data_IF_652896564959
#
_entry.id   IF_652896564959
#
_cell.length_a   1.000
_cell.length_b   1.000
_cell.length_c   1.000
_cell.angle_alpha   90.00
_cell.angle_beta   90.00
_cell.angle_gamma   90.00
#
_symmetry.space_group_name_H-M   'P 1'
#
loop_
_entity.id
_entity.type
_entity.pdbx_description
1 polymer ?
#
# COMPACT_ATOMS: atom_id res chain seq x y z
N UNK A 1 8.10 4.25 17.12
CA UNK A 1 6.97 3.29 16.42
C UNK A 1 6.03 3.50 16.61
N UNK A 2 5.17 2.46 16.01
CA UNK A 2 3.64 3.01 16.30
C UNK A 2 3.36 1.66 16.52
N UNK A 3 3.78 0.44 16.25
CA UNK A 3 3.36 -0.31 16.52
C UNK A 3 5.49 -1.31 17.04
N UNK A 4 4.88 -2.67 17.52
CA UNK A 4 5.96 -3.51 17.65
C UNK A 4 7.44 -3.50 16.45
N UNK A 5 8.11 -3.28 16.59
CA UNK A 5 9.46 -3.30 15.52
C UNK A 5 9.35 -4.70 14.87
N UNK A 6 9.49 -5.22 13.70
CA UNK A 6 9.52 -6.54 13.02
C UNK A 6 10.53 -6.44 12.15
N UNK A 7 11.54 -7.61 11.53
CA UNK A 7 11.75 -7.82 10.39
C UNK A 7 10.98 -8.39 9.06
N UNK A 8 10.80 -8.02 8.18
CA UNK A 8 10.65 -8.76 7.29
C UNK A 8 10.34 -10.17 7.46
N UNK A 9 10.58 -10.97 8.04
CA UNK A 9 10.44 -12.18 8.46
C UNK A 9 9.37 -12.38 9.79
N UNK A 10 8.86 -10.97 9.89
CA UNK A 10 7.59 -10.48 10.92
C UNK A 10 8.92 -11.18 12.45
N UNK A 11 9.84 -10.91 12.72
CA UNK A 11 10.65 -11.74 14.12
C UNK A 11 10.85 -10.17 14.29
N UNK A 12 10.65 -10.61 15.92
CA UNK A 12 10.98 -9.40 17.00
C UNK A 12 12.57 -9.33 17.42
N UNK A 13 12.78 -8.36 18.43
CA UNK A 13 14.10 -8.49 18.50
C UNK A 13 14.36 -9.56 20.11
N UNK A 14 13.39 -9.91 20.10
CA UNK A 14 13.24 -11.86 21.24
C UNK A 14 12.85 -13.26 20.12
N UNK A 15 14.01 -13.89 20.52
CA UNK A 15 14.32 -15.05 20.00
C UNK A 15 12.48 -15.61 20.01
N UNK A 16 12.39 -16.74 19.09
CA UNK A 16 10.88 -16.78 18.53
C UNK A 16 9.63 -15.94 19.05
N UNK A 17 9.79 -14.75 18.86
CA UNK A 17 8.68 -13.94 18.90
C UNK A 17 8.22 -13.46 18.10
N UNK A 18 7.05 -13.35 17.45
CA UNK A 18 6.59 -12.80 16.29
C UNK A 18 5.67 -11.85 16.14
N UNK A 19 5.52 -10.88 15.46
CA UNK A 19 3.83 -9.93 15.24
C UNK A 19 3.98 -9.70 14.00
N UNK A 20 2.42 -9.31 13.60
CA UNK A 20 1.94 -9.32 12.56
C UNK A 20 0.39 -8.69 12.71
N UNK A 21 -0.11 -7.73 11.68
CA UNK A 21 -1.50 -6.99 11.69
C UNK A 21 -1.17 -5.58 12.40
N UNK A 22 -1.85 -4.96 12.68
CA UNK A 22 -2.19 -3.57 13.19
C UNK A 22 -1.00 -3.75 13.84
N UNK A 23 -0.69 -4.41 14.83
CA UNK A 23 0.23 -4.29 16.21
C UNK A 23 1.79 -4.26 15.58
N UNK A 24 1.68 -4.65 14.57
CA UNK A 24 2.63 -4.81 13.83
C UNK A 24 3.66 -3.48 12.82
N UNK A 25 5.09 -3.23 13.49
CA UNK A 25 5.84 -2.04 12.31
C UNK A 25 6.83 -3.18 11.87
N UNK A 26 6.49 -3.67 10.41
CA UNK A 26 7.34 -4.30 9.63
C UNK A 26 8.43 -3.45 8.65
N UNK A 27 9.81 -3.45 9.47
CA UNK A 27 10.60 -2.69 8.41
C UNK A 27 10.61 -1.80 8.35
N UNK A 28 10.25 -0.68 9.64
CA UNK A 28 9.51 0.76 9.87
C UNK A 28 8.51 1.13 9.15
N UNK A 29 7.61 0.13 8.31
CA UNK A 29 6.05 0.62 7.86
C UNK A 29 4.89 0.23 8.85
N UNK A 30 4.27 0.63 9.25
CA UNK A 30 2.60 0.36 9.85
C UNK A 30 1.30 0.96 9.19
N UNK A 31 0.85 -0.52 8.98
CA UNK A 31 0.10 -0.72 7.45
C UNK A 31 -1.04 -1.55 8.50
N UNK A 32 -1.85 -0.65 9.33
CA UNK A 32 -2.83 -1.27 10.18
C UNK A 32 -4.22 -1.69 9.26
N UNK A 33 -4.14 -2.32 7.94
CA UNK A 33 -5.48 -2.79 7.34
C UNK A 33 -5.35 -3.90 6.49
N UNK A 34 -6.33 -4.62 6.39
CA UNK A 34 -6.72 -6.03 5.68
C UNK A 34 -5.28 -6.73 4.70
N UNK A 35 -5.13 -5.76 4.01
CA UNK A 35 -4.29 -6.24 2.83
C UNK A 35 -2.98 -6.74 3.25
N UNK A 36 -2.63 -5.82 4.05
CA UNK A 36 -0.88 -5.68 4.67
C UNK A 36 -0.79 -7.14 5.30
N UNK A 37 -1.86 -7.36 6.44
CA UNK A 37 -2.16 -8.61 7.24
C UNK A 37 -2.32 -9.64 6.60
N UNK A 38 -3.16 -10.01 5.51
CA UNK A 38 -2.99 -10.94 4.31
C UNK A 38 -1.55 -11.95 3.69
N UNK A 39 -0.87 -10.75 3.60
CA UNK A 39 1.00 -10.91 2.78
C UNK A 39 1.50 -11.06 4.23
N UNK A 40 1.04 -10.53 5.52
CA UNK A 40 2.00 -11.02 7.01
C UNK A 40 1.85 -12.59 7.35
N UNK A 41 0.44 -12.77 6.99
CA UNK A 41 -0.07 -13.98 7.58
C UNK A 41 0.38 -14.81 6.26
N UNK A 42 0.45 -15.05 5.55
CA UNK A 42 1.27 -16.00 3.87
C UNK A 42 2.60 -15.82 4.13
N UNK A 43 3.36 -14.99 4.71
CA UNK A 43 4.58 -14.79 5.01
C UNK A 43 4.54 -15.78 6.49
N UNK A 44 4.42 -15.22 7.00
CA UNK A 44 4.58 -16.12 8.39
C UNK A 44 4.43 -17.56 8.34
N UNK A 45 3.56 -17.92 8.29
CA UNK A 45 2.84 -19.27 7.60
C UNK A 45 4.03 -19.99 7.43
N UNK A 46 4.86 -19.82 5.70
CA UNK A 46 5.59 -20.02 5.39
C UNK A 46 6.96 -20.29 5.98
N UNK A 47 6.97 -19.23 7.07
CA UNK A 47 8.60 -19.01 7.73
C UNK A 47 8.37 -20.15 8.67
N UNK A 48 7.37 -20.37 9.94
CA UNK A 48 6.72 -20.97 11.08
C UNK A 48 6.88 -22.87 10.26
N UNK A 49 6.55 -22.68 8.80
CA UNK A 49 6.72 -24.24 8.23
C UNK A 49 8.50 -24.99 7.85
N UNK A 50 9.04 -23.67 8.23
CA UNK A 50 10.60 -24.19 7.95
C UNK A 50 10.87 -23.55 6.72
N UNK A 51 10.16 -22.41 5.62
CA UNK A 51 10.42 -21.57 4.61
C UNK A 51 10.52 -20.67 4.67
N UNK A 52 11.74 -19.74 5.33
CA UNK A 52 11.71 -18.58 5.59
C UNK A 52 11.02 -17.63 4.38
N UNK A 53 10.16 -16.73 4.49
CA UNK A 53 9.77 -15.94 3.27
C UNK A 53 9.84 -14.56 3.83
N UNK A 54 10.42 -13.69 3.63
CA UNK A 54 10.63 -12.26 3.95
C UNK A 54 9.09 -11.71 3.32
N UNK A 55 7.91 -10.94 4.32
CA UNK A 55 7.14 -10.22 3.80
C UNK A 55 7.27 -9.19 2.43
N UNK A 56 6.23 -9.57 1.39
CA UNK A 56 6.08 -8.88 0.66
C UNK A 56 5.00 -7.79 0.23
N UNK A 57 5.07 -6.56 -0.05
CA UNK A 57 3.61 -5.87 -0.17
C UNK A 57 3.33 -5.70 -1.36
N UNK A 58 2.33 -5.82 -2.24
CA UNK A 58 2.19 -5.07 -3.78
C UNK A 58 1.42 -3.90 -3.67
N UNK A 59 1.54 -3.83 -5.10
CA UNK A 59 0.47 -2.32 -4.67
C UNK A 59 -1.42 -2.79 -4.36
N UNK A 60 -1.29 -1.94 -3.28
CA UNK A 60 -2.46 -2.30 -1.89
C UNK A 60 -3.18 -0.83 -2.02
N UNK A 61 -4.44 -0.83 -3.11
CA UNK A 61 -5.17 0.22 -3.20
C UNK A 61 -6.07 0.27 -1.69
N UNK A 62 -6.60 0.74 -1.18
CA UNK A 62 -7.26 0.80 0.12
C UNK A 62 -8.67 1.60 -0.78
N UNK A 63 -9.98 0.70 -0.47
CA UNK A 63 -11.12 0.86 -0.27
C UNK A 63 -11.84 1.30 0.45
N UNK A 64 -12.21 2.70 0.26
CA UNK A 64 -12.56 3.32 1.74
C UNK A 64 -14.36 3.72 1.51
N UNK A 65 -14.93 2.59 2.95
CA UNK A 65 -16.30 2.17 2.49
C UNK A 65 -17.43 3.79 3.30
N UNK A 66 -17.40 4.30 1.71
CA UNK A 66 -18.70 5.40 1.63
C UNK A 66 -19.48 5.29 0.71
N UNK A 67 -20.81 4.41 0.88
CA UNK A 67 -21.67 4.42 -0.13
C UNK A 67 -22.13 6.10 -0.86
N UNK A 68 -22.31 6.47 -0.33
CA UNK A 68 -23.11 7.57 -0.82
C UNK A 68 -21.70 8.13 -2.42
N UNK A 69 -20.73 7.78 -1.80
CA UNK A 69 -19.42 8.39 -3.04
C UNK A 69 -18.24 7.19 -2.57
N UNK A 70 -18.14 6.43 -3.85
CA UNK A 70 -17.28 5.56 -3.32
C UNK A 70 -15.72 6.18 -4.06
N UNK A 71 -14.89 5.71 -3.01
CA UNK A 71 -13.56 5.84 -2.91
C UNK A 71 -12.19 4.77 -2.76
N UNK A 72 -11.30 4.69 -3.73
CA UNK A 72 -10.30 4.06 -3.63
C UNK A 72 -9.22 4.62 -3.69
N UNK A 73 -7.84 4.59 -2.66
CA UNK A 73 -6.98 5.45 -2.45
C UNK A 73 -5.85 4.69 -2.34
N UNK A 74 -5.02 4.60 -3.58
CA UNK A 74 -3.69 4.43 -2.90
C UNK A 74 -2.58 5.10 -3.15
N UNK A 75 -2.59 5.55 -1.88
CA UNK A 75 -1.15 6.56 -1.93
C UNK A 75 0.46 6.48 -2.23
N UNK A 76 0.72 6.98 -2.98
CA UNK A 76 2.24 7.55 -3.50
C UNK A 76 3.25 7.24 -1.74
N UNK A 77 4.55 6.63 -2.00
CA UNK A 77 5.71 6.22 -1.20
C UNK A 77 5.66 7.65 -0.46
N UNK A 78 5.52 7.84 0.87
CA UNK A 78 5.46 8.74 2.05
C UNK A 78 6.72 9.97 1.92
N UNK A 79 7.74 9.62 0.92
CA UNK A 79 9.02 10.28 0.45
C UNK A 79 9.19 10.93 -1.19
N UNK A 80 7.98 10.39 -1.35
CA UNK A 80 8.01 10.32 -2.86
C UNK A 80 7.86 12.07 -3.79
N UNK A 81 8.79 12.49 -4.36
CA UNK A 81 8.91 13.65 -4.68
C UNK A 81 8.17 13.19 -6.20
N UNK A 82 7.35 14.41 -6.23
CA UNK A 82 6.12 14.58 -6.84
C UNK A 82 5.09 15.53 -6.78
N UNK A 83 4.40 15.27 -7.65
CA UNK A 83 2.77 16.45 -7.88
C UNK A 83 1.27 15.63 -7.79
N UNK A 84 0.28 16.15 -7.21
CA UNK A 84 -1.16 15.68 -7.81
C UNK A 84 -1.65 16.10 -8.92
N UNK A 85 -1.69 15.24 -9.73
CA UNK A 85 -2.83 16.06 -11.25
C UNK A 85 -4.35 15.60 -11.23
N UNK A 86 -5.12 16.35 -10.96
CA UNK A 86 -6.64 16.24 -10.44
C UNK A 86 -7.19 16.56 -11.66
N UNK A 87 -8.33 15.44 -12.22
CA UNK A 87 -9.39 15.68 -13.52
C UNK A 87 -10.58 14.98 -12.65
N UNK A 88 -11.77 15.97 -12.44
CA UNK A 88 -12.88 16.06 -12.13
C UNK A 88 -13.78 16.03 -12.92
N UNK A 89 -15.19 15.51 -12.86
CA UNK A 89 -16.84 15.73 -13.29
C UNK A 89 -17.75 15.35 -12.34
N UNK A 90 -19.18 15.81 -12.89
CA UNK A 90 -20.06 15.57 -11.84
C UNK A 90 -20.30 14.66 -11.31
N UNK A 91 -20.09 13.06 -11.61
CA UNK A 91 -20.22 12.00 -11.29
C UNK A 91 -18.72 11.06 -10.78
N UNK A 92 -17.38 11.67 -11.58
CA UNK A 92 -16.25 10.93 -11.02
C UNK A 92 -14.89 12.17 -10.62
N UNK A 93 -14.46 11.27 -9.79
CA UNK A 93 -12.67 12.03 -9.83
C UNK A 93 -11.82 11.37 -9.59
N UNK A 94 -10.93 11.18 -10.87
CA UNK A 94 -9.57 10.88 -10.66
C UNK A 94 -8.13 12.25 -10.57
N UNK A 95 -7.37 11.26 -9.45
CA UNK A 95 -6.65 11.91 -8.85
C UNK A 95 -5.34 10.97 -9.03
N UNK A 96 -3.83 11.30 -9.88
CA UNK A 96 -2.85 10.80 -9.76
C UNK A 96 -1.40 11.45 -9.63
N UNK A 97 -0.69 10.72 -8.80
CA UNK A 97 0.40 11.07 -7.92
C UNK A 97 1.51 10.99 -9.14
N UNK A 98 2.07 11.79 -9.67
CA UNK A 98 3.12 11.33 -10.79
C UNK A 98 4.52 11.86 -10.06
N UNK A 99 5.60 11.31 -10.10
CA UNK A 99 7.13 11.48 -9.76
C UNK A 99 7.93 12.43 -10.58
N UNK A 100 8.51 13.59 -9.60
CA UNK A 100 8.95 14.65 -10.05
C UNK A 100 9.94 14.36 -11.67
N UNK A 101 10.10 15.36 -12.64
CA UNK A 101 10.99 15.44 -13.81
C UNK A 101 12.38 14.70 -13.42
N UNK A 102 12.80 15.18 -12.43
CA UNK A 102 13.90 15.12 -11.87
C UNK A 102 14.32 13.71 -11.38
N UNK A 103 13.56 13.06 -10.65
CA UNK A 103 13.55 11.50 -10.37
C UNK A 103 13.84 10.41 -11.46
N UNK A 104 14.28 9.32 -11.10
CA UNK A 104 15.04 8.18 -12.31
C UNK A 104 13.59 7.79 -13.17
N UNK A 105 12.60 7.68 -13.23
CA UNK A 105 11.34 7.64 -13.33
C UNK A 105 10.80 8.77 -13.37
N UNK A 106 10.62 9.72 -14.37
CA UNK A 106 10.05 10.81 -14.27
C UNK A 106 8.99 10.15 -14.59
N UNK A 107 7.74 11.15 -14.30
CA UNK A 107 6.13 11.04 -14.67
C UNK A 107 5.68 9.96 -14.60
N UNK A 108 6.35 8.83 -13.57
CA UNK A 108 5.79 7.58 -13.41
C UNK A 108 4.41 7.56 -12.29
N UNK A 109 3.36 7.18 -12.38
CA UNK A 109 2.44 6.85 -11.60
C UNK A 109 2.76 6.06 -10.45
N UNK A 110 2.99 7.06 -9.33
CA UNK A 110 3.29 6.46 -8.10
C UNK A 110 1.93 6.08 -6.94
N UNK A 111 0.89 6.71 -6.81
CA UNK A 111 -0.22 6.48 -6.29
C UNK A 111 -1.06 7.33 -7.08
N UNK A 112 -2.88 7.03 -6.41
CA UNK A 112 -4.09 7.56 -7.04
C UNK A 112 -5.14 7.50 -6.03
N UNK A 113 -5.95 8.27 -6.42
CA UNK A 113 -7.48 8.45 -5.89
C UNK A 113 -8.30 8.65 -6.95
N UNK A 114 -9.41 7.20 -6.90
CA UNK A 114 -10.74 7.48 -7.64
C UNK A 114 -11.83 7.62 -6.83
N UNK A 115 -12.43 8.18 -7.31
CA UNK A 115 -13.97 8.22 -6.71
C UNK A 115 -15.15 8.65 -8.01
N UNK A 116 -16.04 8.21 -6.81
CA UNK A 116 -17.55 8.05 -8.11
C UNK A 116 -17.55 6.98 -9.16
N UNK A 117 -17.29 6.97 -10.35
CA UNK A 117 -17.95 5.79 -11.70
C UNK A 117 -16.17 5.39 -12.04
N UNK A 118 -14.85 6.54 -11.55
CA UNK A 118 -13.94 6.45 -11.76
C UNK A 118 -13.46 4.94 -10.97
N UNK A 119 -13.75 4.58 -9.67
CA UNK A 119 -13.70 3.58 -9.06
C UNK A 119 -13.65 2.38 -9.78
N UNK A 120 -14.68 2.29 -11.15
CA UNK A 120 -14.48 0.99 -11.86
C UNK A 120 -13.12 0.58 -12.34
N UNK A 121 -12.53 1.63 -12.41
CA UNK A 121 -11.13 1.74 -13.39
C UNK A 121 -9.92 0.67 -12.59
N UNK A 122 -9.95 1.00 -11.37
CA UNK A 122 -9.19 0.68 -10.25
C UNK A 122 -7.79 -0.25 -10.84
N UNK A 123 -8.48 -1.38 -11.40
CA UNK A 123 -7.28 -2.48 -12.27
C UNK A 123 -6.63 -1.60 -12.75
N UNK A 124 -7.34 -0.95 -13.69
CA UNK A 124 -5.58 -0.21 -15.05
C UNK A 124 -4.95 0.06 -14.23
N UNK A 125 -5.74 1.40 -13.31
CA UNK A 125 -4.43 1.64 -12.48
C UNK A 125 -3.88 1.65 -11.46
N UNK A 126 -3.84 0.46 -10.69
CA UNK A 126 -3.02 -0.72 -10.06
C UNK A 126 -2.17 -1.34 -10.98
N UNK A 127 -2.20 -1.95 -11.95
CA UNK A 127 -1.23 -2.47 -12.97
C UNK A 127 -0.32 -0.83 -13.69
N UNK A 128 -0.94 0.11 -13.24
CA UNK A 128 0.39 1.20 -14.08
C UNK A 128 1.00 1.84 -12.93
N UNK A 129 0.72 1.94 -11.53
CA UNK A 129 1.42 2.40 -10.45
C UNK A 129 2.82 1.19 -10.45
N UNK A 130 4.02 2.30 -10.43
CA UNK A 130 5.44 2.08 -10.24
C UNK A 130 6.00 1.34 -8.78
N UNK A 131 6.14 0.29 -8.90
CA UNK A 131 6.74 -0.04 -7.50
C UNK A 131 7.99 0.27 -6.94
#
# INVERSE_FOLDING_TARGET
GRGVPVSRLLTTSVPHVHALGDCAEVDGQWLPYVMPLMQQTRALAATLAGKPTPVAYPVMPVVVKTPAWPTVVCPPPADAAGQWEVTSSDDALEARFVSASSAEQAGALLGFVLQGKAVSQRQAWVAQVSA
#
